data_IF_637569067841
#
_entry.id   IF_637569067841
#
_cell.length_a   1.000
_cell.length_b   1.000
_cell.length_c   1.000
_cell.angle_alpha   90.00
_cell.angle_beta   90.00
_cell.angle_gamma   90.00
#
_symmetry.space_group_name_H-M   'P 1'
#
loop_
_entity.id
_entity.type
_entity.pdbx_description
1 polymer ?
#
# COMPACT_ATOMS: atom_id res chain seq x y z
N UNK A 1 -24.07 -20.04 -3.69
CA UNK A 1 -23.08 -19.46 -3.37
C UNK A 1 -22.11 -18.84 -4.15
N UNK A 2 -22.35 -17.48 -4.30
CA UNK A 2 -21.46 -16.72 -5.01
C UNK A 2 -19.79 -16.64 -4.74
N UNK A 3 -18.37 -17.34 -5.55
CA UNK A 3 -17.37 -17.45 -4.97
C UNK A 3 -16.92 -15.94 -4.58
N UNK A 4 -16.67 -15.88 -3.80
CA UNK A 4 -16.22 -14.96 -2.50
C UNK A 4 -14.91 -14.31 -3.63
N UNK A 5 -14.82 -13.09 -4.22
CA UNK A 5 -13.66 -12.22 -5.05
C UNK A 5 -12.80 -12.22 -4.34
N UNK A 6 -12.35 -13.29 -4.21
CA UNK A 6 -10.54 -12.61 -3.24
C UNK A 6 -9.76 -12.08 -4.47
N UNK A 7 -8.98 -11.11 -3.78
CA UNK A 7 -7.82 -10.18 -5.09
C UNK A 7 -6.73 -11.27 -4.94
N UNK A 8 -6.50 -11.74 -4.17
CA UNK A 8 -5.35 -12.71 -3.75
C UNK A 8 -5.39 -14.43 -3.72
N UNK A 9 -4.52 -15.04 -3.61
CA UNK A 9 -5.02 -16.50 -3.07
C UNK A 9 -3.65 -16.74 -1.69
N UNK A 10 -3.08 -16.00 -1.55
CA UNK A 10 -1.93 -15.25 -0.66
C UNK A 10 -1.71 -14.13 0.23
N UNK A 11 -1.16 -14.15 1.62
CA UNK A 11 -0.71 -12.60 1.72
C UNK A 11 0.10 -11.94 0.93
N UNK A 12 1.38 -12.41 0.50
CA UNK A 12 2.20 -12.12 -0.42
C UNK A 12 1.42 -11.72 -1.74
N UNK A 13 0.96 -11.89 -2.12
CA UNK A 13 0.06 -11.87 -3.30
C UNK A 13 -0.73 -10.93 -3.26
N UNK A 14 -1.68 -10.97 -2.10
CA UNK A 14 -2.39 -9.80 -2.11
C UNK A 14 -1.72 -8.00 -1.75
N UNK A 15 -0.70 -8.18 -1.11
CA UNK A 15 0.03 -7.70 -0.52
C UNK A 15 1.02 -6.50 -1.78
N UNK A 16 1.68 -7.54 -3.08
CA UNK A 16 2.04 -7.47 -4.21
C UNK A 16 0.93 -7.04 -5.16
N UNK A 17 -0.57 -7.30 -5.29
CA UNK A 17 -1.38 -6.96 -6.29
C UNK A 17 -2.18 -5.35 -5.96
N UNK A 18 -2.39 -5.11 -4.37
CA UNK A 18 -2.42 -3.74 -3.89
C UNK A 18 -1.30 -2.88 -3.55
N UNK A 19 0.12 -3.37 -3.81
CA UNK A 19 1.02 -2.63 -3.63
C UNK A 19 1.68 -1.84 -5.79
N UNK A 20 0.90 -2.63 -6.80
CA UNK A 20 1.14 -2.84 -7.44
C UNK A 20 -0.06 -1.70 -8.23
N UNK A 21 -1.35 -1.83 -7.84
CA UNK A 21 -2.28 -0.75 -8.27
C UNK A 21 -1.81 0.10 -7.54
N UNK A 22 -1.16 0.66 -6.78
CA UNK A 22 -1.15 1.99 -5.59
C UNK A 22 0.09 2.81 -6.57
N UNK A 23 1.01 1.66 -7.38
CA UNK A 23 2.42 2.53 -7.54
C UNK A 23 1.19 2.71 -9.04
N UNK A 24 0.69 1.92 -10.36
CA UNK A 24 0.05 2.16 -11.18
C UNK A 24 -0.85 3.50 -11.36
N UNK A 25 -1.61 3.33 -10.10
CA UNK A 25 -2.08 4.77 -9.92
C UNK A 25 -1.27 6.40 -9.41
N UNK A 26 -0.17 5.54 -8.94
CA UNK A 26 0.74 7.00 -8.65
C UNK A 26 1.46 7.49 -9.62
N UNK A 27 1.51 6.04 -10.92
CA UNK A 27 2.61 6.90 -12.55
C UNK A 27 1.16 7.42 -12.94
N UNK A 28 0.08 7.87 -13.19
CA UNK A 28 -0.90 8.74 -13.99
C UNK A 28 -0.41 10.03 -13.38
N UNK A 29 -0.78 11.06 -14.76
CA UNK A 29 -0.62 12.74 -14.11
C UNK A 29 -1.01 13.09 -13.25
N UNK A 30 -2.08 12.74 -12.56
CA UNK A 30 -2.77 12.76 -11.31
C UNK A 30 -2.21 12.52 -9.90
N UNK A 31 -1.71 11.42 -10.44
CA UNK A 31 -0.44 10.71 -8.98
C UNK A 31 0.80 11.36 -8.89
N UNK A 32 1.45 11.74 -9.96
CA UNK A 32 2.49 12.91 -10.33
C UNK A 32 2.36 13.75 -9.40
N UNK A 33 1.46 14.67 -9.92
CA UNK A 33 1.20 15.75 -9.26
C UNK A 33 0.95 15.55 -7.57
N UNK A 34 0.15 14.73 -7.38
CA UNK A 34 0.37 13.68 -5.71
C UNK A 34 1.60 13.89 -5.23
N UNK A 35 2.39 12.89 -5.97
CA UNK A 35 3.69 12.77 -5.75
C UNK A 35 4.49 13.98 -5.53
N UNK A 36 4.51 15.19 -6.39
CA UNK A 36 5.38 16.25 -6.23
C UNK A 36 4.92 17.56 -5.64
N UNK A 37 3.27 17.14 -4.87
CA UNK A 37 2.95 18.44 -3.69
C UNK A 37 3.92 17.57 -2.33
N UNK A 38 3.73 16.38 -2.37
CA UNK A 38 4.17 15.87 -1.10
C UNK A 38 5.42 15.82 -1.29
N UNK A 39 6.24 15.84 -2.03
CA UNK A 39 8.00 16.61 -2.28
C UNK A 39 7.97 17.61 -1.67
N UNK A 40 7.09 18.79 -2.66
CA UNK A 40 7.54 20.27 -1.98
C UNK A 40 7.44 20.05 -0.72
N UNK A 41 6.28 19.42 0.17
CA UNK A 41 6.09 19.87 1.52
C UNK A 41 6.95 19.31 2.54
N UNK A 42 7.40 18.23 2.15
CA UNK A 42 8.52 17.91 2.71
C UNK A 42 9.92 18.30 2.66
N UNK A 43 10.39 19.24 1.58
CA UNK A 43 11.18 20.11 1.26
C UNK A 43 10.82 21.37 2.25
N UNK A 44 9.76 21.86 2.36
CA UNK A 44 9.61 22.79 2.72
C UNK A 44 9.96 22.35 4.68
N UNK A 45 9.80 21.45 4.86
CA UNK A 45 9.34 20.98 6.37
C UNK A 45 11.22 20.86 6.58
N UNK A 46 12.14 19.82 5.54
CA UNK A 46 13.35 19.28 5.26
C UNK A 46 13.71 20.25 4.03
N UNK A 47 14.55 21.75 3.87
CA UNK A 47 15.18 21.40 2.58
C UNK A 47 16.56 21.05 2.09
N UNK A 48 16.94 20.24 2.98
CA UNK A 48 18.33 19.41 2.73
C UNK A 48 17.97 18.04 2.25
N UNK A 49 17.01 17.60 2.21
CA UNK A 49 16.26 16.50 2.47
C UNK A 49 17.22 15.30 1.78
N UNK A 50 17.77 14.41 1.91
CA UNK A 50 19.07 13.52 0.73
C UNK A 50 17.96 12.33 0.45
N UNK A 51 18.05 12.00 -0.56
CA UNK A 51 17.42 11.29 -1.38
C UNK A 51 17.27 9.79 -0.83
N UNK A 52 18.03 9.26 0.44
CA UNK A 52 17.51 8.36 1.29
C UNK A 52 16.39 8.66 1.76
N UNK A 53 16.10 9.90 2.57
CA UNK A 53 14.87 10.51 3.31
C UNK A 53 13.57 10.77 2.26
N UNK A 54 13.77 11.15 0.86
CA UNK A 54 13.01 10.87 -0.08
C UNK A 54 12.54 9.26 -0.27
N UNK A 55 13.43 8.17 -0.24
CA UNK A 55 12.60 7.21 -0.63
C UNK A 55 12.51 6.58 0.22
N UNK A 56 12.41 6.78 1.72
CA UNK A 56 11.38 6.10 2.85
C UNK A 56 10.26 7.12 2.74
N UNK A 57 10.60 8.54 2.57
CA UNK A 57 8.93 9.01 2.98
C UNK A 57 8.24 8.60 1.69
N UNK A 58 8.86 7.87 0.07
CA UNK A 58 7.49 7.30 -0.46
C UNK A 58 7.34 5.95 -0.13
N UNK A 59 7.86 5.09 0.61
CA UNK A 59 7.37 3.64 1.01
C UNK A 59 6.55 4.12 2.31
N UNK A 60 6.61 5.01 3.03
CA UNK A 60 5.56 5.56 4.17
C UNK A 60 4.38 5.78 3.74
N UNK A 61 4.36 6.57 2.35
CA UNK A 61 3.09 6.80 1.95
C UNK A 61 2.79 5.84 1.12
N UNK A 62 3.39 4.99 0.58
CA UNK A 62 2.63 3.90 -0.32
C UNK A 62 1.84 3.10 1.19
N UNK A 63 2.66 2.91 2.43
CA UNK A 63 2.09 2.07 3.57
C UNK A 63 0.63 2.67 4.32
N UNK A 64 0.76 4.10 4.18
CA UNK A 64 -0.26 4.93 4.24
C UNK A 64 -1.48 4.61 2.72
N UNK A 65 -1.06 4.46 1.62
CA UNK A 65 -2.03 4.70 1.31
C UNK A 65 -2.70 2.79 1.18
N UNK A 66 -2.06 2.22 1.51
CA UNK A 66 -2.49 0.36 1.91
C UNK A 66 -3.50 0.52 3.17
N UNK A 67 -3.22 1.05 4.29
CA UNK A 67 -4.23 1.30 5.33
C UNK A 67 -4.74 1.64 4.95
N UNK A 68 -5.40 3.03 4.02
CA UNK A 68 -6.26 3.82 4.04
C UNK A 68 -7.22 2.95 3.17
N UNK A 69 -6.60 2.19 1.65
CA UNK A 69 -6.64 1.33 1.21
C UNK A 69 -8.03 0.40 1.86
N UNK A 70 -7.51 -0.38 2.82
CA UNK A 70 -7.95 -1.70 3.38
C UNK A 70 -8.83 -1.36 4.36
N UNK A 71 -8.75 0.20 5.18
CA UNK A 71 -9.66 0.83 5.96
C UNK A 71 -10.97 1.30 4.89
N UNK A 72 -10.75 1.44 4.09
CA UNK A 72 -12.14 2.28 3.27
C UNK A 72 -12.80 1.03 2.49
N UNK A 73 -12.02 0.04 2.17
CA UNK A 73 -12.44 -1.31 1.37
C UNK A 73 -12.57 -2.59 2.31
N UNK A 74 -14.06 -2.58 2.99
CA UNK A 74 -14.46 -4.07 4.16
C UNK A 74 -13.53 -5.20 3.44
N UNK A 75 -14.07 -5.36 2.14
CA UNK A 75 -14.01 -6.80 1.40
C UNK A 75 -12.39 -6.90 1.37
N UNK A 76 -11.62 -5.86 0.89
CA UNK A 76 -9.91 -5.90 1.17
C UNK A 76 -9.91 -6.15 2.64
N UNK A 77 -10.16 -5.67 3.84
CA UNK A 77 -9.96 -5.59 5.17
C UNK A 77 -10.35 -6.95 5.72
N UNK A 78 -11.25 -7.90 4.88
CA UNK A 78 -11.93 -9.06 5.71
C UNK A 78 -10.87 -10.09 4.49
N UNK A 79 -10.35 -9.53 3.54
CA UNK A 79 -9.35 -10.65 2.88
C UNK A 79 -8.11 -10.36 3.65
N UNK A 80 -7.73 -9.40 3.66
CA UNK A 80 -6.35 -9.27 4.76
C UNK A 80 -6.18 -9.84 5.65
N UNK A 81 -7.66 -10.12 7.16
CA UNK A 81 -7.62 -10.81 7.90
C UNK A 81 -7.10 -12.28 7.77
N UNK A 82 -8.04 -13.10 6.76
CA UNK A 82 -8.13 -14.10 6.37
C UNK A 82 -6.85 -15.04 6.21
N UNK A 83 -5.67 -13.98 5.30
CA UNK A 83 -4.44 -14.45 5.00
C UNK A 83 -3.23 -13.99 6.02
N UNK A 84 -3.58 -13.18 6.90
CA UNK A 84 -2.91 -12.95 7.89
C UNK A 84 -2.92 -14.10 9.03
N UNK A 85 -4.34 -14.45 9.43
CA UNK A 85 -4.60 -15.59 9.75
C UNK A 85 -4.32 -16.94 9.54
N UNK A 86 -4.41 -17.27 8.07
CA UNK A 86 -3.72 -18.63 7.35
C UNK A 86 -1.81 -18.63 8.08
N UNK A 87 -1.20 -17.68 7.57
CA UNK A 87 -0.07 -17.30 7.78
C UNK A 87 0.12 -17.63 9.38
N UNK A 88 -0.82 -17.15 9.98
CA UNK A 88 0.11 -17.39 11.47
C UNK A 88 -0.27 -18.81 11.70
N UNK A 89 -1.12 -19.81 11.23
CA UNK A 89 -1.39 -21.01 11.77
C UNK A 89 -0.51 -21.85 10.72
N UNK A 90 0.47 -21.39 9.37
CA UNK A 90 1.04 -22.02 9.12
C UNK A 90 2.59 -21.89 9.93
N UNK A 91 3.10 -20.65 10.28
CA UNK A 91 4.22 -20.51 11.54
C UNK A 91 4.10 -21.26 12.73
N UNK A 92 2.83 -21.64 13.45
CA UNK A 92 2.95 -22.72 14.48
C UNK A 92 3.06 -23.90 13.99
N UNK A 93 2.57 -24.74 13.05
CA UNK A 93 2.72 -25.90 12.66
C UNK A 93 4.45 -26.31 12.05
#
# INVERSE_FOLDING_TARGET
MEAKMMIAGSFDEFVEKITQAERKALNTPFGQEITEKLLAMKLAENPNMTQEEWQDTKSQFLTFLFAMFVKETPEAMAELAQHCWDELQAKEA
#
